data_IF_972706243338
#
_entry.id   IF_972706243338
#
_cell.length_a   1.000
_cell.length_b   1.000
_cell.length_c   1.000
_cell.angle_alpha   90.00
_cell.angle_beta   90.00
_cell.angle_gamma   90.00
#
_symmetry.space_group_name_H-M   'P 1'
#
loop_
_entity.id
_entity.type
_entity.pdbx_description
1 polymer ?
#
# COMPACT_ATOMS: atom_id res chain seq x y z
N UNK A 1 -34.02 50.15 60.85
CA UNK A 1 -32.78 49.35 61.47
C UNK A 1 -32.25 48.41 60.68
N UNK A 2 -31.64 48.32 60.53
CA UNK A 2 -30.49 46.72 59.43
C UNK A 2 -30.96 45.58 60.13
N UNK A 3 -30.90 44.70 59.41
CA UNK A 3 -30.26 43.30 59.31
C UNK A 3 -29.83 42.34 58.36
N UNK A 4 -28.60 42.32 58.37
CA UNK A 4 -28.25 41.48 57.05
C UNK A 4 -28.53 40.14 57.94
N UNK A 5 -27.85 38.96 56.37
CA UNK A 5 -27.73 38.12 56.19
C UNK A 5 -27.99 36.64 57.09
N UNK A 6 -28.96 35.51 56.48
CA UNK A 6 -28.54 34.01 56.59
C UNK A 6 -28.31 33.62 55.16
N UNK A 7 -27.41 33.16 54.90
CA UNK A 7 -27.16 32.39 53.76
C UNK A 7 -28.19 31.09 53.94
N UNK A 8 -28.98 31.21 52.75
CA UNK A 8 -29.34 29.76 52.45
C UNK A 8 -28.88 28.96 51.42
N UNK A 9 -27.90 28.36 51.21
CA UNK A 9 -27.06 26.93 50.57
C UNK A 9 -28.72 26.38 49.75
N UNK A 10 -28.80 26.89 48.41
CA UNK A 10 -30.02 26.24 47.47
C UNK A 10 -28.86 25.28 46.70
N UNK A 11 -28.72 24.26 47.37
CA UNK A 11 -27.44 23.55 45.81
C UNK A 11 -28.25 23.55 44.72
N UNK A 12 -28.30 24.58 43.70
CA UNK A 12 -28.49 24.22 42.18
C UNK A 12 -27.92 23.22 41.53
N UNK A 13 -27.87 22.11 42.10
CA UNK A 13 -27.36 20.89 40.98
C UNK A 13 -27.85 21.16 39.81
N UNK A 14 -27.11 21.84 39.30
CA UNK A 14 -27.02 21.77 37.01
C UNK A 14 -27.80 20.37 37.12
N UNK A 15 -28.96 20.29 36.43
CA UNK A 15 -29.62 19.22 36.19
C UNK A 15 -28.89 19.27 34.74
N UNK A 16 -27.48 18.63 34.78
CA UNK A 16 -26.96 17.89 33.95
C UNK A 16 -27.90 17.15 33.70
N UNK A 17 -28.98 16.95 33.08
CA UNK A 17 -29.97 16.08 32.12
C UNK A 17 -28.75 15.12 31.35
N UNK A 18 -28.51 14.27 31.80
CA UNK A 18 -27.93 13.31 31.19
C UNK A 18 -28.77 13.06 29.59
N UNK A 19 -28.01 13.45 28.55
CA UNK A 19 -28.47 13.25 27.44
C UNK A 19 -29.14 11.68 27.27
N UNK A 20 -29.93 11.53 26.76
CA UNK A 20 -30.88 11.10 26.68
C UNK A 20 -30.63 10.36 25.51
N UNK A 21 -29.67 8.82 25.38
CA UNK A 21 -28.97 8.52 24.29
C UNK A 21 -30.69 7.55 23.83
N UNK A 22 -31.20 8.14 22.82
CA UNK A 22 -32.26 7.89 22.08
C UNK A 22 -31.72 6.77 20.81
N UNK A 23 -31.46 5.72 20.68
CA UNK A 23 -31.37 4.99 19.55
C UNK A 23 -32.11 5.51 18.73
N UNK A 24 -31.22 6.07 17.54
CA UNK A 24 -31.72 6.61 16.18
C UNK A 24 -31.41 5.29 14.94
N UNK A 25 -31.69 4.00 15.74
CA UNK A 25 -31.19 2.98 14.50
C UNK A 25 -30.25 2.84 13.85
N UNK A 26 -29.14 4.22 13.71
CA UNK A 26 -27.88 4.09 13.26
C UNK A 26 -26.80 3.06 13.92
N UNK A 27 -27.30 2.75 15.38
CA UNK A 27 -26.51 1.81 15.31
C UNK A 27 -26.85 0.24 14.60
N UNK A 28 -28.12 0.23 14.66
CA UNK A 28 -28.33 -1.54 13.65
C UNK A 28 -27.95 -1.19 12.46
N UNK A 29 -27.19 -0.52 11.94
CA UNK A 29 -26.55 -0.61 10.90
C UNK A 29 -25.29 -1.44 11.23
N UNK A 30 -24.95 -2.51 10.75
CA UNK A 30 -23.65 -3.41 10.70
C UNK A 30 -22.33 -2.86 9.70
N UNK A 31 -21.55 -2.19 10.75
CA UNK A 31 -20.30 -2.13 10.28
C UNK A 31 -19.98 -1.96 8.18
N UNK A 32 -20.21 -3.50 7.98
CA UNK A 32 -20.32 -3.66 7.52
C UNK A 32 -21.25 -2.64 5.92
N UNK A 33 -21.92 -2.53 5.87
CA UNK A 33 -22.68 -1.53 4.98
C UNK A 33 -22.16 -0.09 5.42
N UNK A 34 -21.48 0.30 6.20
CA UNK A 34 -20.26 1.52 6.14
C UNK A 34 -19.14 1.35 5.03
N UNK A 35 -19.02 0.22 5.43
CA UNK A 35 -17.39 0.16 4.36
C UNK A 35 -17.50 -0.54 3.08
N UNK A 36 -18.58 -0.28 2.28
CA UNK A 36 -19.28 -0.67 1.26
C UNK A 36 -19.32 0.52 0.08
N UNK A 37 -19.33 1.82 0.98
CA UNK A 37 -19.88 3.08 0.63
C UNK A 37 -18.48 3.35 0.55
N UNK A 38 -17.08 3.38 1.20
CA UNK A 38 -16.13 3.66 0.80
C UNK A 38 -14.91 3.37 0.90
N UNK A 39 -15.13 1.93 -0.11
CA UNK A 39 -14.33 1.48 -0.48
C UNK A 39 -14.17 1.47 -2.00
N UNK A 40 -14.81 2.33 -2.17
CA UNK A 40 -14.42 2.81 -3.60
C UNK A 40 -13.49 3.88 -4.09
N UNK A 41 -13.10 4.44 -2.58
CA UNK A 41 -12.41 5.91 -2.86
C UNK A 41 -10.59 5.33 -1.95
N UNK A 42 -10.69 4.26 -1.56
CA UNK A 42 -9.56 4.07 -0.72
C UNK A 42 -8.68 1.98 -1.29
N UNK A 43 -8.53 2.30 -2.41
CA UNK A 43 -7.95 1.02 -2.94
C UNK A 43 -6.10 1.64 -2.46
N UNK A 44 -6.00 1.48 -1.33
CA UNK A 44 -4.67 0.94 -0.90
C UNK A 44 -4.02 0.49 -1.98
N UNK A 45 -3.07 1.47 -2.66
CA UNK A 45 -2.17 1.01 -3.50
C UNK A 45 -1.38 -0.69 -3.34
N UNK A 46 -1.85 -1.51 -3.68
CA UNK A 46 -1.84 -2.88 -2.89
C UNK A 46 -3.20 -4.14 -3.42
N UNK A 47 -3.86 -3.46 -3.70
CA UNK A 47 -4.88 -4.34 -4.05
C UNK A 47 -6.01 -4.49 -4.81
N UNK A 48 -6.08 -5.68 -5.49
CA UNK A 48 -7.25 -5.56 -6.90
C UNK A 48 -8.68 -5.89 -6.55
N UNK A 49 -9.57 -5.54 -6.95
CA UNK A 49 -10.67 -6.23 -7.03
C UNK A 49 -11.07 -6.34 -8.51
N UNK A 50 -11.92 -7.93 -8.29
CA UNK A 50 -12.60 -8.22 -9.47
C UNK A 50 -13.95 -7.96 -9.68
N UNK A 51 -14.50 -8.49 -10.86
CA UNK A 51 -15.22 -7.89 -11.51
C UNK A 51 -16.99 -8.68 -10.99
N UNK A 52 -16.24 -9.31 -9.97
CA UNK A 52 -17.53 -9.89 -9.13
C UNK A 52 -17.45 -8.72 -7.61
N UNK A 53 -16.46 -7.61 -7.69
CA UNK A 53 -16.45 -7.35 -6.54
C UNK A 53 -15.61 -7.48 -5.06
N UNK A 54 -14.89 -8.53 -5.73
CA UNK A 54 -13.90 -9.76 -4.66
C UNK A 54 -12.54 -9.00 -4.37
N UNK A 55 -12.20 -8.22 -3.27
CA UNK A 55 -11.10 -8.21 -2.98
C UNK A 55 -10.24 -9.31 -3.21
N UNK A 56 -9.10 -9.39 -4.14
CA UNK A 56 -8.34 -10.10 -3.73
C UNK A 56 -6.81 -10.22 -3.27
N UNK A 57 -6.79 -10.69 -2.21
CA UNK A 57 -5.32 -10.89 -1.29
C UNK A 57 -4.05 -10.82 -1.80
N UNK A 58 -4.04 -11.41 -3.70
CA UNK A 58 -3.06 -11.94 -4.03
C UNK A 58 -2.25 -10.78 -4.95
N UNK A 59 -1.13 -10.66 -4.93
CA UNK A 59 -0.46 -10.30 -5.82
C UNK A 59 -1.08 -8.69 -6.83
N UNK A 60 -0.50 -8.04 -6.15
CA UNK A 60 -0.25 -6.60 -7.45
C UNK A 60 0.48 -6.91 -8.10
N UNK A 61 0.13 -6.81 -9.54
CA UNK A 61 1.35 -7.48 -10.87
C UNK A 61 2.28 -5.88 -10.16
N UNK A 62 3.65 -6.51 -10.31
CA UNK A 62 4.53 -5.19 -9.93
C UNK A 62 4.59 -4.44 -11.19
N UNK A 63 5.18 -3.37 -11.39
CA UNK A 63 5.28 -2.51 -12.68
C UNK A 63 6.16 -2.97 -13.83
N UNK A 64 5.79 -3.60 -14.80
CA UNK A 64 6.79 -4.22 -15.31
C UNK A 64 7.54 -3.15 -16.28
N UNK A 65 9.29 -3.33 -16.29
CA UNK A 65 10.11 -3.06 -16.73
C UNK A 65 9.87 -3.44 -17.92
N UNK A 66 9.74 -2.33 -19.44
CA UNK A 66 9.61 -2.96 -20.97
C UNK A 66 11.43 -2.88 -20.95
N UNK A 67 12.14 -4.29 -21.89
CA UNK A 67 13.37 -4.58 -21.97
C UNK A 67 13.45 -3.32 -23.10
N UNK A 68 14.69 -2.00 -22.94
CA UNK A 68 14.65 -1.29 -24.24
C UNK A 68 15.99 -2.13 -25.25
N UNK A 69 15.76 -2.01 -26.26
CA UNK A 69 16.71 -2.75 -27.13
C UNK A 69 17.97 -1.82 -27.16
N UNK A 70 18.96 -2.58 -26.96
CA UNK A 70 20.39 -2.22 -26.99
C UNK A 70 20.54 -1.34 -28.21
N UNK A 71 21.47 0.24 -27.75
CA UNK A 71 21.73 0.93 -29.22
C UNK A 71 22.81 0.35 -29.77
N UNK A 72 22.92 0.97 -30.81
CA UNK A 72 24.21 0.21 -32.48
C UNK A 72 25.59 0.52 -31.08
N UNK A 73 25.99 1.22 -30.40
CA UNK A 73 27.27 1.67 -29.89
C UNK A 73 27.54 0.14 -28.84
N UNK A 74 26.13 0.17 -27.84
CA UNK A 74 26.59 -0.97 -27.19
C UNK A 74 26.12 -2.40 -27.64
N UNK A 75 25.70 -2.79 -28.40
CA UNK A 75 25.71 -3.85 -29.92
C UNK A 75 26.79 -4.23 -30.01
N UNK A 76 27.65 -2.98 -30.48
CA UNK A 76 29.38 -3.76 -30.81
C UNK A 76 30.26 -3.70 -29.87
N UNK A 77 29.74 -2.80 -28.94
CA UNK A 77 30.81 -3.68 -27.53
C UNK A 77 30.44 -5.04 -27.02
N UNK A 78 29.28 -5.37 -26.81
CA UNK A 78 28.59 -6.82 -27.04
C UNK A 78 29.66 -7.72 -28.08
N UNK A 79 29.74 -7.63 -28.85
CA UNK A 79 30.46 -8.18 -30.70
C UNK A 79 31.87 -7.95 -30.00
N UNK A 80 32.32 -7.00 -29.27
CA UNK A 80 33.39 -7.30 -29.33
C UNK A 80 34.32 -8.03 -28.26
N UNK A 81 33.01 -7.85 -27.11
CA UNK A 81 33.66 -8.91 -25.63
C UNK A 81 33.27 -10.18 -26.11
N UNK A 82 32.30 -10.94 -27.23
CA UNK A 82 31.83 -12.32 -27.43
C UNK A 82 33.47 -12.29 -27.91
N UNK A 83 33.56 -11.80 -29.07
CA UNK A 83 34.98 -12.10 -30.06
C UNK A 83 36.05 -12.03 -28.73
N UNK A 84 36.11 -11.26 -27.59
CA UNK A 84 37.15 -11.85 -26.79
C UNK A 84 37.03 -12.77 -26.27
N UNK A 85 36.29 -13.25 -25.91
CA UNK A 85 35.97 -14.28 -25.12
C UNK A 85 36.08 -15.48 -25.86
N UNK A 86 36.01 -15.80 -27.14
CA UNK A 86 35.94 -16.44 -28.04
C UNK A 86 37.73 -17.18 -28.02
N UNK A 87 38.17 -15.70 -28.46
CA UNK A 87 40.37 -15.91 -28.51
C UNK A 87 40.26 -16.17 -27.39
N UNK A 88 39.69 -15.75 -26.37
CA UNK A 88 40.47 -16.57 -24.85
C UNK A 88 40.41 -17.77 -24.95
N UNK A 89 39.58 -18.72 -24.73
CA UNK A 89 38.86 -19.58 -25.00
C UNK A 89 39.55 -20.51 -25.85
N UNK A 90 39.87 -20.38 -27.03
CA UNK A 90 40.34 -20.70 -28.56
C UNK A 90 42.10 -20.72 -27.50
N UNK A 91 42.87 -19.95 -27.27
CA UNK A 91 43.79 -19.58 -26.61
C UNK A 91 44.04 -20.88 -25.63
N UNK A 92 43.21 -21.23 -25.04
CA UNK A 92 43.43 -21.79 -23.58
C UNK A 92 43.60 -23.33 -24.33
N UNK A 93 42.63 -23.87 -24.80
CA UNK A 93 42.53 -24.74 -25.84
C UNK A 93 43.65 -25.49 -26.10
N UNK A 94 44.00 -24.17 -27.41
CA UNK A 94 45.80 -24.44 -28.09
C UNK A 94 46.67 -24.62 -27.21
N UNK A 95 46.75 -24.02 -26.09
CA UNK A 95 47.82 -24.38 -25.12
C UNK A 95 47.79 -25.49 -24.37
N UNK A 96 46.18 -26.28 -24.48
CA UNK A 96 45.85 -27.43 -23.90
C UNK A 96 47.01 -28.68 -24.29
N UNK A 97 45.99 -28.10 -25.98
CA UNK A 97 46.54 -28.75 -27.04
C UNK A 97 48.39 -29.46 -26.90
N UNK A 98 48.34 -28.23 -27.16
CA UNK A 98 50.17 -28.27 -27.38
C UNK A 98 50.97 -28.73 -26.33
N UNK A 99 50.71 -28.53 -25.24
CA UNK A 99 51.03 -29.38 -23.97
C UNK A 99 50.92 -31.25 -23.59
N UNK A 100 49.80 -31.71 -24.13
CA UNK A 100 49.75 -32.91 -24.11
C UNK A 100 50.51 -34.18 -25.58
#
# INVERSE_FOLDING_TARGET
MKNKTANQATLNRDQQSLPSHHSDGSELVPAEITSDLQSDEILVAGYTQDDEGIIDNYAVEPPMSTATYPTPKQQLRYVFLGAGAIVLVGITLWITFAIS
#
